data_IF_232209374960
#
_entry.id   IF_232209374960
#
_cell.length_a   1.000
_cell.length_b   1.000
_cell.length_c   1.000
_cell.angle_alpha   90.00
_cell.angle_beta   90.00
_cell.angle_gamma   90.00
#
_symmetry.space_group_name_H-M   'P 1'
#
loop_
_entity.id
_entity.type
_entity.pdbx_description
1 polymer ?
#
# COMPACT_ATOMS: atom_id res chain seq x y z
N UNK A 1 -7.45 -5.79 -18.95
CA UNK A 1 -8.76 -5.06 -19.61
C UNK A 1 -8.81 -6.54 -20.63
N UNK A 2 -7.63 -6.43 -21.07
CA UNK A 2 -7.89 -7.89 -22.77
C UNK A 2 -8.55 -8.92 -22.27
N UNK A 3 -8.29 -9.33 -21.00
CA UNK A 3 -9.06 -10.84 -20.78
C UNK A 3 -10.07 -10.13 -20.42
N UNK A 4 -10.64 -9.60 -19.63
CA UNK A 4 -11.81 -9.38 -19.41
C UNK A 4 -12.66 -8.68 -21.19
N UNK A 5 -12.44 -8.23 -22.09
CA UNK A 5 -13.37 -8.22 -23.50
C UNK A 5 -13.23 -9.70 -23.68
N UNK A 6 -12.07 -10.73 -23.92
CA UNK A 6 -12.32 -11.73 -24.03
C UNK A 6 -13.72 -12.94 -23.60
N UNK A 7 -13.53 -12.78 -21.97
CA UNK A 7 -15.20 -13.44 -21.21
C UNK A 7 -15.91 -13.08 -21.21
N UNK A 8 -16.15 -11.25 -21.51
CA UNK A 8 -17.59 -10.73 -21.77
C UNK A 8 -18.20 -10.72 -22.72
N UNK A 9 -19.59 -11.42 -22.72
CA UNK A 9 -20.35 -11.21 -24.01
C UNK A 9 -20.62 -9.67 -24.76
N UNK A 10 -20.73 -9.99 -26.09
CA UNK A 10 -20.69 -8.73 -26.54
C UNK A 10 -22.15 -7.82 -26.46
N UNK A 11 -22.99 -8.04 -25.64
CA UNK A 11 -23.77 -7.52 -24.82
C UNK A 11 -23.54 -6.84 -23.58
N UNK A 12 -23.00 -7.53 -22.83
CA UNK A 12 -22.50 -6.92 -21.34
C UNK A 12 -21.08 -6.09 -21.59
N UNK A 13 -20.23 -6.12 -23.10
CA UNK A 13 -18.90 -5.47 -22.71
C UNK A 13 -19.55 -3.84 -22.27
N UNK A 14 -20.27 -3.01 -22.76
CA UNK A 14 -20.39 -1.57 -22.30
C UNK A 14 -19.03 -1.03 -22.76
N UNK A 15 -18.73 -0.25 -22.02
CA UNK A 15 -17.65 0.64 -21.92
C UNK A 15 -16.17 0.54 -21.78
N UNK A 16 -16.54 -1.01 -20.68
CA UNK A 16 -15.71 -1.74 -19.65
C UNK A 16 -14.78 -0.94 -19.11
N UNK A 17 -15.42 0.02 -18.26
CA UNK A 17 -14.71 0.81 -17.34
C UNK A 17 -14.34 1.76 -17.93
N UNK A 18 -13.79 2.41 -19.31
CA UNK A 18 -12.81 3.45 -19.89
C UNK A 18 -13.40 4.39 -19.02
N UNK A 19 -12.29 5.19 -18.67
CA UNK A 19 -12.22 6.78 -17.88
C UNK A 19 -12.72 7.76 -18.81
N UNK A 20 -14.07 8.53 -18.90
CA UNK A 20 -14.31 9.73 -19.71
C UNK A 20 -15.20 10.95 -19.22
N UNK A 21 -14.92 11.98 -19.52
CA UNK A 21 -15.74 13.02 -18.95
C UNK A 21 -17.27 12.61 -18.87
N UNK A 22 -18.13 13.07 -17.83
CA UNK A 22 -19.17 12.92 -17.96
C UNK A 22 -20.14 14.21 -18.89
N UNK A 23 -21.02 14.18 -19.46
CA UNK A 23 -21.62 15.57 -20.43
C UNK A 23 -21.39 17.14 -20.37
N UNK A 24 -21.86 17.07 -18.74
CA UNK A 24 -21.79 18.18 -17.88
C UNK A 24 -20.65 18.96 -17.73
N UNK A 25 -19.15 17.89 -17.68
CA UNK A 25 -18.27 18.60 -17.06
C UNK A 25 -17.49 18.70 -17.86
N UNK A 26 -16.63 20.07 -17.68
CA UNK A 26 -15.76 20.84 -18.36
C UNK A 26 -13.81 19.92 -18.34
N UNK A 27 -13.35 19.46 -19.14
CA UNK A 27 -11.62 18.88 -18.76
C UNK A 27 -11.11 19.96 -17.73
N UNK A 28 -10.95 21.14 -17.42
CA UNK A 28 -10.88 21.48 -16.28
C UNK A 28 -11.72 21.36 -14.88
N UNK A 29 -12.44 21.33 -14.67
CA UNK A 29 -13.14 20.82 -13.52
C UNK A 29 -12.69 18.91 -13.50
N UNK A 30 -13.15 18.17 -14.55
CA UNK A 30 -12.49 17.02 -14.35
C UNK A 30 -10.75 16.64 -13.93
N UNK A 31 -10.12 17.50 -14.77
CA UNK A 31 -8.78 17.39 -13.61
C UNK A 31 -8.63 17.96 -12.02
N UNK A 32 -9.57 19.09 -11.74
CA UNK A 32 -9.67 19.76 -10.47
C UNK A 32 -10.08 18.27 -9.65
N UNK A 33 -10.97 17.28 -10.25
CA UNK A 33 -11.61 16.47 -9.61
C UNK A 33 -10.26 15.16 -9.21
N UNK A 34 -9.74 15.07 -10.48
CA UNK A 34 -8.68 13.74 -10.34
C UNK A 34 -7.37 14.20 -9.53
N UNK A 35 -7.01 15.50 -9.33
CA UNK A 35 -6.22 16.01 -8.38
C UNK A 35 -6.36 15.94 -7.01
N UNK A 36 -7.67 16.02 -6.55
CA UNK A 36 -8.29 16.32 -5.56
C UNK A 36 -8.59 14.56 -4.88
N UNK A 37 -8.93 13.67 -5.40
CA UNK A 37 -9.39 12.56 -4.92
C UNK A 37 -8.15 11.92 -5.13
N UNK A 38 -7.14 12.11 -6.02
CA UNK A 38 -5.47 11.81 -5.68
C UNK A 38 -4.75 12.26 -4.77
N UNK A 39 -4.88 13.61 -4.26
CA UNK A 39 -4.51 14.00 -3.05
C UNK A 39 -5.12 13.53 -1.56
N UNK A 40 -6.26 13.01 -1.92
CA UNK A 40 -6.50 12.46 -0.77
C UNK A 40 -6.07 10.75 -0.60
N UNK A 41 -6.37 9.97 -1.50
CA UNK A 41 -5.58 8.95 -1.40
C UNK A 41 -4.13 8.68 -1.39
N UNK A 42 -3.40 9.65 -1.85
CA UNK A 42 -2.24 9.73 -1.59
C UNK A 42 -1.35 10.19 0.06
N UNK A 43 -2.11 11.32 0.15
CA UNK A 43 -2.18 11.66 1.41
C UNK A 43 -2.79 10.58 2.82
N UNK A 44 -3.76 10.14 2.65
CA UNK A 44 -4.19 8.91 3.38
C UNK A 44 -3.08 7.89 3.46
N UNK A 45 -2.50 6.99 2.17
CA UNK A 45 -1.64 6.30 2.09
C UNK A 45 -0.01 6.85 3.03
N UNK A 46 0.59 7.84 2.94
CA UNK A 46 1.61 8.85 3.43
C UNK A 46 0.99 8.57 5.06
N UNK A 47 -0.24 9.05 5.47
CA UNK A 47 -0.50 8.98 7.26
C UNK A 47 -1.19 7.10 7.86
N UNK A 48 -1.23 6.43 6.81
CA UNK A 48 -1.23 5.14 7.01
C UNK A 48 -0.16 4.34 7.22
N UNK A 49 0.69 4.63 6.58
CA UNK A 49 2.71 3.99 6.40
C UNK A 49 3.76 4.49 7.58
N UNK A 50 3.09 5.79 8.11
CA UNK A 50 3.92 6.58 9.15
C UNK A 50 4.58 5.71 10.04
N UNK A 51 5.69 5.54 10.15
CA UNK A 51 6.29 5.11 11.68
C UNK A 51 6.39 5.67 12.86
N UNK A 52 5.42 6.81 12.59
CA UNK A 52 5.34 7.64 14.18
C UNK A 52 4.03 7.57 14.58
N UNK A 53 3.22 6.59 13.67
CA UNK A 53 1.64 6.62 13.91
C UNK A 53 1.82 5.02 14.26
N UNK A 54 1.59 5.34 16.09
CA UNK A 54 1.52 3.66 16.80
C UNK A 54 -0.04 3.08 17.36
N UNK A 55 -1.10 4.21 17.07
CA UNK A 55 -2.50 3.78 17.08
C UNK A 55 -2.99 2.90 16.06
N UNK A 56 -2.50 2.66 14.83
CA UNK A 56 -3.51 1.51 13.93
C UNK A 56 -2.40 0.42 13.45
N UNK A 57 -1.89 -0.04 14.54
CA UNK A 57 -0.88 -1.59 13.94
C UNK A 57 -1.88 -2.96 13.18
N UNK A 58 -1.80 -2.90 11.85
CA UNK A 58 -2.40 -3.67 11.16
C UNK A 58 -4.06 -3.10 10.31
N UNK A 59 -4.21 -1.81 10.79
CA UNK A 59 -5.48 -1.00 9.76
C UNK A 59 -5.26 -0.73 8.60
N UNK A 60 -3.80 -0.43 8.08
CA UNK A 60 -3.41 0.75 7.05
C UNK A 60 -4.05 0.14 5.98
N UNK A 61 -3.65 -0.85 5.12
CA UNK A 61 -4.73 -1.76 3.92
C UNK A 61 -6.44 -1.58 4.27
N UNK A 62 -7.10 -1.31 5.31
CA UNK A 62 -8.79 -0.91 5.41
C UNK A 62 -8.67 0.61 5.10
N UNK A 63 -7.87 1.26 5.61
CA UNK A 63 -7.87 2.53 5.86
C UNK A 63 -7.78 3.14 4.29
N UNK A 64 -6.58 2.54 3.45
CA UNK A 64 -6.68 2.73 2.17
C UNK A 64 -7.55 2.63 0.70
N UNK A 65 -7.90 1.16 1.76
CA UNK A 65 -9.01 0.57 0.86
C UNK A 65 -10.44 1.52 0.59
N UNK A 66 -10.61 2.13 1.98
CA UNK A 66 -11.72 2.94 2.26
C UNK A 66 -11.54 4.03 2.19
N UNK A 67 -10.69 4.99 1.78
CA UNK A 67 -10.44 5.77 0.95
C UNK A 67 -9.99 5.89 -0.78
N UNK A 68 -9.83 5.24 -1.28
CA UNK A 68 -10.18 4.68 -2.38
C UNK A 68 -11.68 4.61 -2.48
N UNK A 69 -12.46 3.63 -1.66
CA UNK A 69 -13.60 3.63 -2.19
C UNK A 69 -14.53 4.99 -2.23
N UNK A 70 -14.27 6.04 -1.14
CA UNK A 70 -14.87 6.82 -1.03
C UNK A 70 -14.49 7.68 -2.41
N UNK A 71 -13.15 7.97 -2.66
CA UNK A 71 -12.97 8.73 -3.61
C UNK A 71 -13.58 8.29 -5.17
N UNK A 72 -14.06 6.78 -5.06
CA UNK A 72 -14.77 6.55 -6.37
C UNK A 72 -16.41 6.87 -6.06
N UNK A 73 -16.76 6.96 -4.82
CA UNK A 73 -18.10 7.26 -4.90
C UNK A 73 -18.51 8.78 -5.24
N UNK A 74 -17.31 9.68 -5.31
CA UNK A 74 -17.72 11.05 -5.80
C UNK A 74 -17.12 11.74 -6.70
N UNK A 75 -15.63 10.73 -8.06
CA UNK A 75 -15.23 10.80 -8.80
C UNK A 75 -15.81 10.28 -10.19
N UNK A 76 -16.89 8.98 -9.55
CA UNK A 76 -17.87 8.03 -10.51
C UNK A 76 -18.54 8.87 -11.43
N UNK A 77 -19.16 9.70 -11.08
CA UNK A 77 -20.25 10.32 -11.99
C UNK A 77 -19.20 12.18 -12.56
N UNK A 78 -17.95 12.40 -12.29
CA UNK A 78 -17.76 13.09 -12.91
C UNK A 78 -16.69 12.20 -14.34
N UNK A 79 -15.73 11.99 -13.86
CA UNK A 79 -14.35 11.45 -14.84
C UNK A 79 -14.90 9.71 -15.09
N UNK A 80 -15.43 8.73 -14.01
CA UNK A 80 -15.06 7.75 -13.97
C UNK A 80 -14.18 7.49 -12.80
N UNK A 81 -13.03 8.24 -12.23
CA UNK A 81 -12.32 7.74 -11.12
C UNK A 81 -11.06 6.98 -11.75
N UNK A 82 -10.02 7.88 -12.19
CA UNK A 82 -8.62 7.65 -12.76
C UNK A 82 -8.21 7.40 -11.28
N UNK A 83 -7.14 8.17 -10.92
CA UNK A 83 -6.11 8.00 -9.67
C UNK A 83 -5.32 7.03 -10.07
N UNK A 84 -5.13 6.50 -11.14
CA UNK A 84 -3.90 5.49 -12.04
C UNK A 84 -4.08 5.45 -13.45
N UNK A 85 -3.15 6.37 -14.05
CA UNK A 85 -2.87 6.44 -15.14
C UNK A 85 -2.93 4.41 -15.88
N UNK A 86 -2.42 3.83 -15.26
CA UNK A 86 -2.69 2.53 -15.90
C UNK A 86 -3.68 2.05 -15.98
N UNK A 87 -4.68 2.52 -15.02
CA UNK A 87 -5.76 1.90 -14.94
C UNK A 87 -7.03 2.86 -16.10
N UNK A 88 -6.81 3.86 -16.38
CA UNK A 88 -7.37 4.45 -17.64
C UNK A 88 -6.46 3.73 -18.97
N UNK A 89 -5.50 3.62 -19.06
CA UNK A 89 -5.42 3.92 -20.46
C UNK A 89 -5.05 1.86 -21.04
N UNK A 90 -5.43 0.97 -20.08
CA UNK A 90 -6.16 0.07 -19.96
C UNK A 90 -7.33 -0.73 -21.31
N UNK A 91 -8.48 0.06 -20.81
CA UNK A 91 -9.85 -0.11 -21.32
C UNK A 91 -9.49 0.90 -22.21
N UNK A 92 -8.89 2.33 -22.40
CA UNK A 92 -9.09 3.47 -23.86
C UNK A 92 -8.36 2.56 -24.82
N UNK A 93 -6.96 1.83 -24.46
CA UNK A 93 -7.04 1.12 -25.59
C UNK A 93 -7.42 0.08 -26.43
N UNK A 94 -8.37 -0.65 -26.07
CA UNK A 94 -9.15 -1.78 -26.25
C UNK A 94 -10.38 -0.66 -27.05
N UNK A 95 -11.12 -0.09 -26.46
CA UNK A 95 -12.42 0.68 -26.99
C UNK A 95 -11.88 1.71 -27.58
N UNK A 96 -10.78 2.61 -28.19
CA UNK A 96 -10.08 3.24 -29.00
C UNK A 96 -10.68 4.78 -28.14
N UNK A 97 -10.42 4.90 -27.27
CA UNK A 97 -11.03 6.23 -26.42
C UNK A 97 -10.33 6.89 -26.07
N UNK A 98 -9.37 8.38 -26.48
CA UNK A 98 -8.63 8.80 -26.38
C UNK A 98 -9.20 10.39 -25.84
N UNK A 99 -10.46 10.40 -25.58
CA UNK A 99 -10.86 11.89 -25.19
C UNK A 99 -10.73 12.04 -23.84
N UNK A 100 -10.08 13.69 -23.98
CA UNK A 100 -9.23 14.46 -22.98
C UNK A 100 -8.52 13.06 -21.52
N UNK A 101 -7.54 12.61 -22.26
CA UNK A 101 -7.49 11.50 -21.55
C UNK A 101 -5.85 11.58 -21.08
N UNK A 102 -5.47 12.90 -21.32
CA UNK A 102 -3.85 13.97 -20.88
C UNK A 102 -4.35 14.29 -19.30
N UNK A 103 -5.95 14.31 -18.67
CA UNK A 103 -6.07 14.50 -17.38
C UNK A 103 -5.91 14.03 -16.71
N UNK A 104 -5.69 12.23 -17.09
CA UNK A 104 -5.84 11.07 -16.22
C UNK A 104 -3.99 10.72 -15.69
N UNK A 105 -3.55 11.36 -17.00
CA UNK A 105 -2.12 11.36 -16.56
C UNK A 105 -1.45 12.50 -15.51
N UNK A 106 -2.15 13.65 -16.16
CA UNK A 106 -1.09 15.33 -15.05
C UNK A 106 -2.23 14.95 -13.89
N UNK A 107 -3.09 15.02 -13.74
CA UNK A 107 -4.07 15.07 -13.37
C UNK A 107 -3.66 14.55 -11.71
N UNK A 108 -3.21 12.62 -11.70
CA UNK A 108 -3.05 12.07 -10.50
C UNK A 108 -1.53 12.29 -10.31
N UNK A 109 -0.64 12.73 -11.32
CA UNK A 109 0.83 13.18 -10.85
C UNK A 109 0.80 14.78 -9.78
N UNK A 110 -0.27 15.41 -10.30
CA UNK A 110 -0.40 16.66 -9.53
C UNK A 110 -0.85 16.38 -8.50
N UNK A 111 -1.83 15.76 -7.58
CA UNK A 111 -2.46 15.59 -6.84
C UNK A 111 -1.64 14.70 -6.15
N UNK A 112 -0.82 13.74 -6.30
CA UNK A 112 0.32 13.23 -6.00
C UNK A 112 1.55 13.75 -4.85
N UNK A 113 2.08 14.87 -5.80
CA UNK A 113 3.02 16.17 -5.75
C UNK A 113 2.61 16.35 -4.68
N UNK A 114 1.25 17.38 -4.81
CA UNK A 114 0.84 18.22 -3.43
C UNK A 114 0.69 17.89 -2.63
N UNK A 115 0.09 16.45 -2.37
CA UNK A 115 0.00 15.16 -0.97
C UNK A 115 1.19 15.17 -0.80
N UNK A 116 2.24 14.79 -1.15
CA UNK A 116 3.75 14.52 -0.42
C UNK A 116 4.43 15.94 -0.46
N UNK A 117 4.17 16.74 -0.56
CA UNK A 117 4.67 17.95 -0.61
C UNK A 117 4.46 18.22 1.21
N UNK A 118 2.81 18.80 1.13
CA UNK A 118 2.02 18.72 2.57
C UNK A 118 2.16 17.86 3.41
N UNK A 119 1.84 16.60 3.15
CA UNK A 119 2.71 16.02 4.13
C UNK A 119 3.73 16.03 4.79
N UNK A 120 4.98 15.78 3.98
CA UNK A 120 6.66 16.15 4.35
C UNK A 120 6.32 17.48 4.88
N UNK A 121 5.84 18.52 4.79
CA UNK A 121 5.93 20.05 5.06
C UNK A 121 5.48 19.98 6.38
N UNK A 122 3.86 19.52 6.98
CA UNK A 122 3.22 20.16 7.70
C UNK A 122 3.57 19.32 8.93
N UNK A 123 2.87 17.45 8.18
CA UNK A 123 2.99 16.92 9.09
C UNK A 123 3.86 15.89 9.69
N UNK A 124 5.07 15.98 9.24
CA UNK A 124 5.87 15.30 8.65
C UNK A 124 7.90 15.80 8.65
N UNK A 125 7.71 17.45 9.29
CA UNK A 125 8.95 18.32 9.35
C UNK A 125 10.16 17.60 9.85
N UNK A 126 10.64 17.54 8.85
CA UNK A 126 12.26 16.63 9.45
C UNK A 126 12.13 15.04 8.96
N UNK A 127 11.41 14.35 8.56
CA UNK A 127 11.42 12.96 8.13
C UNK A 127 11.88 12.18 7.22
N UNK A 128 12.06 13.08 5.86
CA UNK A 128 12.40 12.68 5.05
C UNK A 128 14.05 12.96 4.63
N UNK A 129 14.40 13.60 5.88
CA UNK A 129 15.93 13.89 5.25
C UNK A 129 16.60 12.30 5.91
N UNK A 130 16.41 12.24 7.35
CA UNK A 130 16.31 11.12 7.74
C UNK A 130 16.04 9.66 7.48
N UNK A 131 15.34 9.39 6.51
CA UNK A 131 14.58 8.38 5.23
C UNK A 131 15.63 8.78 4.39
N UNK A 132 16.02 9.11 3.48
CA UNK A 132 16.76 9.56 2.35
C UNK A 132 17.85 9.57 2.51
N UNK A 133 18.51 9.88 3.91
CA UNK A 133 20.06 9.23 4.36
C UNK A 133 19.76 8.02 4.90
N UNK A 134 18.70 7.48 5.64
CA UNK A 134 18.64 6.06 5.41
C UNK A 134 18.80 5.40 4.32
N UNK A 135 17.91 5.95 2.96
CA UNK A 135 18.12 5.13 1.82
C UNK A 135 19.82 4.76 1.36
N UNK A 136 20.19 5.88 1.35
CA UNK A 136 21.55 6.87 1.04
C UNK A 136 22.61 5.67 1.40
N UNK A 137 22.52 5.47 2.88
CA UNK A 137 23.63 4.90 3.60
C UNK A 137 23.07 3.44 3.73
N UNK A 138 21.71 2.90 3.76
CA UNK A 138 21.52 1.42 3.15
C UNK A 138 21.91 1.10 1.82
N UNK A 139 23.19 1.51 1.10
CA UNK A 139 23.57 0.84 -0.04
C UNK A 139 24.60 0.19 0.85
N UNK A 140 25.02 -0.13 1.73
CA UNK A 140 26.30 -0.60 2.69
C UNK A 140 25.40 -1.42 4.10
N UNK A 141 24.63 -2.15 4.26
CA UNK A 141 24.47 -3.10 5.46
C UNK A 141 24.42 -4.20 4.57
N UNK A 142 25.58 -5.16 5.36
CA UNK A 142 25.69 -6.79 4.97
C UNK A 142 24.15 -7.23 5.63
N UNK A 143 23.60 -8.03 4.72
CA UNK A 143 22.20 -8.49 5.75
C UNK A 143 23.21 -9.26 7.04
N UNK A 144 22.50 -9.03 8.34
CA UNK A 144 22.77 -9.67 9.04
C UNK A 144 21.94 -11.26 9.02
N UNK A 145 21.68 -12.11 8.86
CA UNK A 145 21.34 -13.63 8.73
C UNK A 145 21.94 -14.32 10.46
N UNK A 146 21.84 -13.86 11.02
CA UNK A 146 22.72 -15.21 12.00
C UNK A 146 22.02 -14.73 14.07
N UNK A 147 21.69 -13.65 14.32
CA UNK A 147 21.17 -13.06 16.12
C UNK A 147 19.98 -13.95 16.27
N UNK A 148 19.22 -14.22 15.44
CA UNK A 148 17.89 -14.80 15.97
C UNK A 148 18.12 -16.12 16.35
N UNK A 149 18.20 -16.99 15.01
CA UNK A 149 18.69 -18.43 15.19
C UNK A 149 19.36 -19.13 16.16
N UNK A 150 20.82 -17.87 16.47
CA UNK A 150 21.45 -18.46 17.62
C UNK A 150 21.12 -18.39 19.21
N UNK A 151 19.93 -16.77 19.34
CA UNK A 151 19.76 -17.30 20.28
C UNK A 151 18.61 -18.52 20.67
N UNK A 152 18.14 -18.50 19.75
CA UNK A 152 16.93 -19.98 19.81
C UNK A 152 17.58 -21.08 19.91
N UNK A 153 18.46 -21.31 19.35
CA UNK A 153 19.58 -22.74 19.06
C UNK A 153 19.86 -22.30 20.66
N UNK A 154 20.38 -21.61 21.54
CA UNK A 154 20.69 -21.73 22.97
C UNK A 154 19.50 -21.80 23.79
N UNK A 155 18.79 -21.13 23.90
CA UNK A 155 17.61 -21.65 24.46
C UNK A 155 16.94 -22.96 24.55
N UNK A 156 17.12 -23.69 23.70
CA UNK A 156 16.54 -24.69 23.18
C UNK A 156 17.74 -25.56 24.13
N UNK A 157 19.24 -25.40 23.57
CA UNK A 157 20.07 -26.69 24.13
C UNK A 157 20.06 -26.29 25.81
N UNK A 158 19.66 -25.07 26.33
CA UNK A 158 19.69 -24.80 27.91
C UNK A 158 18.39 -25.56 28.12
N UNK A 159 17.88 -25.30 27.61
CA UNK A 159 16.11 -26.23 28.40
C UNK A 159 16.16 -27.83 28.09
N UNK A 160 16.99 -28.32 27.37
CA UNK A 160 17.21 -29.59 27.12
C UNK A 160 18.08 -30.12 27.81
N UNK A 161 19.45 -29.33 28.39
CA UNK A 161 20.21 -29.99 29.83
C UNK A 161 19.29 -29.89 30.84
N UNK A 162 18.72 -28.89 31.52
CA UNK A 162 17.87 -28.38 32.53
C UNK A 162 17.11 -30.22 32.52
N UNK A 163 16.16 -30.40 31.43
CA UNK A 163 15.55 -31.55 31.52
C UNK A 163 15.97 -32.97 31.71
N UNK A 164 17.58 -33.20 31.43
CA UNK A 164 17.98 -34.33 31.78
C UNK A 164 18.69 -34.24 33.03
N UNK A 165 18.95 -33.06 33.74
CA UNK A 165 19.21 -33.07 35.09
C UNK A 165 17.89 -33.36 35.70
N UNK A 166 16.70 -33.03 35.63
CA UNK A 166 15.48 -33.27 36.15
C UNK A 166 15.39 -35.08 36.20
N UNK A 167 15.45 -35.29 35.47
CA UNK A 167 15.10 -36.87 34.86
C UNK A 167 16.12 -37.64 35.34
N UNK A 168 17.42 -37.77 35.85
CA UNK A 168 18.51 -38.30 36.80
C UNK A 168 17.66 -38.12 38.20
N UNK A 169 17.65 -36.85 38.85
CA UNK A 169 16.83 -37.00 40.06
C UNK A 169 15.94 -37.54 40.01
N UNK A 170 14.85 -37.43 39.38
CA UNK A 170 13.50 -38.65 38.86
C UNK A 170 13.74 -40.18 39.77
N UNK A 171 15.25 -40.42 38.75
CA UNK A 171 15.70 -41.78 38.78
C UNK A 171 16.13 -42.19 40.32
N UNK A 172 17.59 -41.34 40.34
CA UNK A 172 17.72 -41.80 41.86
C UNK A 172 16.43 -41.32 43.07
N UNK A 173 15.61 -40.54 43.24
CA UNK A 173 14.70 -40.84 44.49
C UNK A 173 13.91 -42.32 44.31
N UNK A 174 13.50 -42.47 42.92
CA UNK A 174 13.02 -43.66 43.13
C UNK A 174 13.63 -45.28 43.04
N UNK A 175 14.86 -45.83 43.07
CA UNK A 175 15.53 -46.10 43.58
C UNK A 175 16.13 -46.20 45.15
N UNK A 176 15.78 -45.50 45.92
CA UNK A 176 16.30 -45.14 47.66
C UNK A 176 15.16 -45.25 48.32
N UNK A 177 13.84 -45.47 47.37
CA UNK A 177 12.86 -45.38 48.54
C UNK A 177 12.04 -46.91 47.98
N UNK A 178 12.44 -48.05 48.45
CA UNK A 178 12.19 -49.58 48.82
C UNK A 178 13.24 -50.04 49.71
#
# INVERSE_FOLDING_TARGET
>A
AAILFGLTPAAARGGLGVNGMSGDVTEAQGFGVEVMITFVLVFTVLASIDEKRTDLKGSAPLTIGLAVAVGHLVAIAYTGCSMNPARSFGPAVIQNAWDAHWVFWIGPMVGSFVAALLYEYIFSAGATLGRTKRCLTRSRAPSEPEKSEELEKVEICELDEKKDLESEDEQAKTQNGQ
#
